data_IF_773231765662
#
_entry.id   IF_773231765662
#
_cell.length_a   1.000
_cell.length_b   1.000
_cell.length_c   1.000
_cell.angle_alpha   90.00
_cell.angle_beta   90.00
_cell.angle_gamma   90.00
#
_symmetry.space_group_name_H-M   'P 1'
#
loop_
_entity.id
_entity.type
_entity.pdbx_description
1 polymer ?
#
# COMPACT_ATOMS: atom_id res chain seq x y z
N UNK A 1 -21.38 -24.75 1.57
CA UNK A 1 -21.39 -23.10 1.64
C UNK A 1 -20.07 -23.08 0.15
N UNK A 2 -20.40 -22.37 -0.56
CA UNK A 2 -19.69 -22.06 -1.75
C UNK A 2 -18.29 -21.74 -1.15
N UNK A 3 -17.00 -21.65 -1.77
CA UNK A 3 -15.55 -21.63 -1.09
C UNK A 3 -15.73 -20.02 -1.69
N UNK A 4 -16.13 -19.66 -2.76
CA UNK A 4 -16.07 -18.01 -3.49
C UNK A 4 -16.80 -17.35 -2.69
N UNK A 5 -17.64 -18.04 -2.18
CA UNK A 5 -18.80 -16.90 -1.35
C UNK A 5 -18.60 -16.17 -0.20
N UNK A 6 -17.93 -17.65 0.51
CA UNK A 6 -16.99 -17.26 1.73
C UNK A 6 -16.11 -15.96 2.01
N UNK A 7 -14.87 -16.82 0.79
CA UNK A 7 -13.22 -15.46 0.58
C UNK A 7 -14.30 -14.05 0.14
N UNK A 8 -15.23 -13.90 -0.50
CA UNK A 8 -16.14 -12.21 -0.79
C UNK A 8 -16.34 -12.24 0.06
N UNK A 9 -17.21 -12.56 1.44
CA UNK A 9 -17.50 -12.57 2.45
C UNK A 9 -16.58 -11.69 3.64
N UNK A 10 -15.38 -12.66 3.53
CA UNK A 10 -14.69 -12.51 4.39
C UNK A 10 -13.64 -11.04 3.96
N UNK A 11 -13.29 -11.01 2.58
CA UNK A 11 -12.88 -9.70 2.26
C UNK A 11 -13.79 -8.47 2.17
N UNK A 12 -15.41 -8.44 2.40
CA UNK A 12 -15.93 -7.55 2.34
C UNK A 12 -15.75 -7.33 4.05
N UNK A 13 -15.53 -7.67 5.01
CA UNK A 13 -15.86 -7.77 6.37
C UNK A 13 -14.21 -7.19 7.27
N UNK A 14 -12.82 -7.37 6.51
CA UNK A 14 -11.86 -7.18 6.66
C UNK A 14 -11.88 -5.46 6.08
N UNK A 15 -12.16 -5.49 4.55
CA UNK A 15 -12.81 -3.60 4.47
C UNK A 15 -13.32 -2.97 5.80
N UNK A 16 -13.75 -3.46 6.97
CA UNK A 16 -14.42 -3.12 7.93
C UNK A 16 -13.35 -2.83 9.08
N UNK A 17 -12.68 -3.74 8.91
CA UNK A 17 -11.90 -3.82 10.41
C UNK A 17 -10.34 -2.91 9.62
N UNK A 18 -9.54 -2.60 11.05
CA UNK A 18 -8.80 -1.43 10.57
C UNK A 18 -7.47 -2.42 10.14
N UNK A 19 -6.64 -1.89 9.52
CA UNK A 19 -5.56 -2.49 8.98
C UNK A 19 -4.31 -2.81 9.89
N UNK A 20 -4.19 -3.17 10.51
CA UNK A 20 -2.74 -4.02 11.22
C UNK A 20 -1.37 -3.19 11.17
N UNK A 21 -1.05 -1.92 11.46
CA UNK A 21 0.20 -1.29 10.98
C UNK A 21 1.30 -1.68 11.95
N UNK A 22 2.73 -1.36 11.60
CA UNK A 22 3.53 -1.65 12.37
C UNK A 22 3.50 -0.90 13.69
N UNK A 23 4.40 -1.25 14.97
CA UNK A 23 4.11 -0.61 16.52
C UNK A 23 5.01 0.30 16.02
N UNK A 24 5.09 1.18 16.74
CA UNK A 24 6.52 2.28 16.91
C UNK A 24 7.99 1.28 17.45
N UNK A 25 7.72 0.39 17.91
CA UNK A 25 8.73 -0.32 18.88
C UNK A 25 9.42 -0.68 17.37
N UNK A 26 8.64 -1.36 16.25
CA UNK A 26 9.19 -1.87 15.25
C UNK A 26 9.69 -0.89 14.16
N UNK A 27 8.98 0.13 14.22
CA UNK A 27 9.12 1.32 13.41
C UNK A 27 10.48 2.01 13.52
N UNK A 28 10.79 2.06 14.80
CA UNK A 28 12.03 2.79 15.58
C UNK A 28 12.82 4.00 14.91
N UNK A 29 11.97 4.76 15.00
CA UNK A 29 12.62 6.41 13.84
C UNK A 29 13.36 6.62 14.99
N UNK A 30 13.48 6.60 16.27
CA UNK A 30 15.16 7.03 16.91
C UNK A 30 16.71 6.61 15.69
N UNK A 31 16.45 5.60 15.17
CA UNK A 31 17.19 4.63 14.63
C UNK A 31 17.09 4.81 12.90
N UNK A 32 15.78 5.06 12.66
CA UNK A 32 15.64 4.51 11.10
C UNK A 32 14.48 6.14 11.11
N UNK A 33 15.41 7.33 10.84
CA UNK A 33 14.56 8.64 10.70
C UNK A 33 13.54 8.42 9.25
N UNK A 34 12.40 9.19 9.46
CA UNK A 34 11.42 9.20 8.39
C UNK A 34 12.01 10.16 7.46
N UNK A 35 12.23 9.89 6.38
CA UNK A 35 12.05 10.66 4.40
C UNK A 35 10.68 10.93 4.52
N UNK A 36 10.55 12.16 3.96
CA UNK A 36 9.53 12.43 2.88
C UNK A 36 9.27 12.74 1.47
N UNK A 37 8.69 12.50 0.78
CA UNK A 37 8.87 13.00 -0.76
C UNK A 37 7.44 13.53 -1.14
N UNK A 38 7.64 14.31 -2.45
CA UNK A 38 6.88 14.92 -2.98
C UNK A 38 7.04 14.83 -4.39
N UNK A 39 6.00 14.92 -5.74
CA UNK A 39 4.70 14.61 -5.63
C UNK A 39 4.68 13.17 -5.16
N UNK A 40 3.42 11.86 -4.36
CA UNK A 40 3.41 11.01 -4.49
C UNK A 40 3.49 9.59 -5.24
N UNK A 41 4.62 8.54 -4.28
CA UNK A 41 5.08 7.60 -5.30
C UNK A 41 3.99 6.28 -4.97
N UNK A 42 3.81 6.26 -6.94
CA UNK A 42 2.07 5.17 -7.00
C UNK A 42 3.15 3.99 -6.42
N UNK A 43 2.38 3.02 -5.90
CA UNK A 43 2.95 1.85 -5.49
C UNK A 43 1.46 0.82 -5.42
N UNK A 44 2.12 -0.47 -5.44
CA UNK A 44 1.06 -1.21 -5.20
C UNK A 44 2.22 -2.00 -3.51
N UNK A 45 1.04 -1.74 -2.75
CA UNK A 45 1.27 -2.60 -1.50
C UNK A 45 0.20 -3.96 -0.44
N UNK A 46 0.77 -5.04 -0.03
CA UNK A 46 0.52 -5.99 0.48
C UNK A 46 -0.17 -4.86 2.00
N UNK A 47 -1.17 -5.04 2.38
CA UNK A 47 -2.24 -4.44 3.81
C UNK A 47 -2.38 -6.00 4.61
N UNK A 48 -1.99 -5.90 6.03
CA UNK A 48 -2.62 -6.97 6.98
C UNK A 48 -3.74 -6.44 7.17
N UNK A 49 -4.82 -6.88 7.60
CA UNK A 49 -5.94 -7.15 8.50
C UNK A 49 -5.87 -8.38 9.05
N UNK A 50 -6.95 -8.66 10.36
CA UNK A 50 -6.99 -9.26 11.18
C UNK A 50 -7.27 -10.56 10.53
N UNK A 51 -8.15 -11.24 9.88
CA UNK A 51 -8.40 -11.91 8.97
C UNK A 51 -7.93 -12.32 7.75
N UNK A 52 -7.37 -11.35 7.02
CA UNK A 52 -6.87 -11.08 5.61
C UNK A 52 -5.64 -10.33 5.27
N UNK A 53 -5.03 -10.46 4.24
CA UNK A 53 -4.02 -9.45 3.56
C UNK A 53 -4.40 -9.38 2.41
N UNK A 54 -4.52 -8.01 1.73
CA UNK A 54 -5.15 -7.12 0.65
C UNK A 54 -3.86 -6.67 -0.20
N UNK A 55 -3.95 -6.93 -1.51
CA UNK A 55 -2.99 -5.87 -2.21
C UNK A 55 -3.90 -4.76 -2.41
N UNK A 56 -3.19 -3.82 -2.35
CA UNK A 56 -3.95 -2.15 -2.62
C UNK A 56 -2.96 -1.67 -3.30
N UNK A 57 -3.56 -0.65 -4.27
CA UNK A 57 -2.93 0.48 -5.41
C UNK A 57 -3.26 1.55 -4.53
N UNK A 58 -2.02 2.58 -4.03
CA UNK A 58 -1.85 3.17 -3.20
C UNK A 58 -0.88 4.60 -3.90
N UNK A 59 -0.62 5.35 -2.91
CA UNK A 59 0.80 6.22 -2.72
C UNK A 59 1.22 6.46 -1.58
N UNK A 60 2.83 7.22 -1.57
CA UNK A 60 3.90 6.75 -0.41
C UNK A 60 4.43 8.40 -0.72
N UNK A 61 4.17 8.94 0.72
CA UNK A 61 4.85 9.90 0.83
C UNK A 61 6.17 9.92 2.28
N UNK A 62 5.40 9.09 2.78
CA UNK A 62 6.77 8.81 3.50
C UNK A 62 7.47 7.68 3.68
N UNK A 63 8.90 7.70 4.11
CA UNK A 63 9.07 6.01 4.35
C UNK A 63 10.67 6.28 5.06
N UNK A 64 11.07 5.20 6.05
CA UNK A 64 12.10 4.76 6.74
C UNK A 64 13.58 3.69 5.77
N UNK A 65 14.18 3.73 6.44
CA UNK A 65 14.58 1.96 5.44
C UNK A 65 14.53 1.16 5.76
N UNK A 66 13.45 0.71 6.09
CA UNK A 66 12.84 -0.77 6.30
C UNK A 66 11.41 -0.57 6.40
N UNK A 67 10.56 0.70 6.46
CA UNK A 67 9.27 1.00 6.50
C UNK A 67 8.38 1.54 5.11
N UNK A 68 7.31 2.15 5.19
CA UNK A 68 6.88 2.81 4.18
C UNK A 68 5.66 3.14 4.48
N UNK A 69 5.36 4.39 4.37
CA UNK A 69 3.59 5.02 5.04
C UNK A 69 2.90 4.81 3.39
N UNK A 70 1.81 3.85 3.51
CA UNK A 70 1.17 3.78 2.10
C UNK A 70 -0.43 4.49 2.41
N UNK A 71 -0.77 5.64 1.87
CA UNK A 71 -1.71 6.20 1.76
C UNK A 71 -2.99 5.42 0.11
N UNK A 72 -4.01 4.94 0.40
CA UNK A 72 -5.00 4.77 0.19
C UNK A 72 -6.54 4.81 -0.09
N UNK A 73 -6.76 4.74 -1.09
CA UNK A 73 -9.03 5.09 -0.63
C UNK A 73 -9.23 3.56 -1.01
N UNK A 74 -9.99 3.62 0.26
CA UNK A 74 -11.33 2.05 -0.12
C UNK A 74 -12.96 2.92 0.04
N UNK A 75 -13.61 3.08 -1.44
CA UNK A 75 -14.78 4.14 -0.92
C UNK A 75 -14.97 5.13 -0.88
N UNK A 76 -15.73 5.72 0.10
CA UNK A 76 -15.22 6.81 0.63
C UNK A 76 -13.89 7.29 1.69
N UNK A 77 -13.15 6.24 2.13
CA UNK A 77 -12.70 6.22 3.06
C UNK A 77 -11.18 6.41 2.82
N UNK A 78 -10.44 7.60 3.35
CA UNK A 78 -8.76 7.37 2.98
C UNK A 78 -7.91 6.82 4.12
N UNK A 79 -7.07 5.92 3.89
CA UNK A 79 -6.80 5.06 4.76
C UNK A 79 -5.05 5.73 4.42
N UNK A 80 -4.40 5.33 5.55
CA UNK A 80 -2.87 5.44 5.87
C UNK A 80 -2.54 4.08 6.57
N UNK A 81 -1.35 3.75 6.52
CA UNK A 81 -0.93 2.97 7.31
C UNK A 81 0.69 2.27 7.53
N UNK A 82 1.29 1.95 8.59
CA UNK A 82 2.79 1.85 7.90
C UNK A 82 3.21 0.06 7.77
N UNK A 83 3.90 -0.40 6.46
CA UNK A 83 4.03 -1.04 6.48
C UNK A 83 5.41 -1.72 6.61
N UNK A 84 5.97 -3.06 6.29
CA UNK A 84 7.20 -3.56 6.15
C UNK A 84 7.80 -2.94 4.14
N UNK A 85 9.06 -2.55 4.10
CA UNK A 85 9.34 -2.01 2.51
C UNK A 85 9.10 -3.23 1.57
N UNK A 86 9.61 -3.90 2.15
CA UNK A 86 9.60 -5.67 1.07
C UNK A 86 8.44 -5.70 1.23
N UNK A 87 6.65 -5.14 1.41
CA UNK A 87 5.35 -5.54 1.06
C UNK A 87 5.03 -4.66 0.43
N UNK A 88 5.87 -3.35 -0.41
CA UNK A 88 5.63 -2.54 -1.41
C UNK A 88 6.00 -2.46 -2.27
N UNK A 89 5.91 -2.68 -3.69
CA UNK A 89 6.56 -2.80 -5.39
C UNK A 89 5.82 -1.11 -5.53
N UNK A 90 6.92 -0.64 -6.26
CA UNK A 90 6.36 0.49 -7.00
C UNK A 90 5.51 0.33 -7.94
N UNK A 91 4.59 0.79 -8.36
CA UNK A 91 4.00 1.01 -9.44
C UNK A 91 4.94 1.62 -11.22
N UNK A 92 5.09 0.78 -11.80
CA UNK A 92 5.50 1.66 -12.75
C UNK A 92 4.35 1.70 -13.74
N UNK A 93 4.34 3.01 -13.56
CA UNK A 93 3.09 3.65 -14.75
C UNK A 93 3.76 3.55 -16.02
N UNK A 94 2.97 2.59 -17.06
CA UNK A 94 3.49 2.06 -18.13
C UNK A 94 2.58 2.76 -19.20
N UNK A 95 2.15 4.25 -18.80
CA UNK A 95 1.61 5.16 -19.38
C UNK A 95 2.55 6.46 -20.40
N UNK A 96 3.64 6.00 -19.12
CA UNK A 96 4.60 6.94 -20.12
C UNK A 96 5.63 6.34 -20.71
N UNK A 97 5.82 5.21 -20.51
CA UNK A 97 6.79 4.38 -21.24
C UNK A 97 5.90 4.31 -22.91
N UNK A 98 4.56 4.27 -23.05
CA UNK A 98 3.42 4.49 -24.48
C UNK A 98 4.01 5.75 -25.39
N UNK A 99 4.71 6.57 -24.76
CA UNK A 99 4.59 8.55 -25.23
C UNK A 99 6.28 8.32 -26.02
N UNK A 100 6.82 7.39 -25.68
CA UNK A 100 8.12 7.63 -25.89
C UNK A 100 8.45 6.57 -27.42
N UNK A 101 7.41 5.54 -27.69
CA UNK A 101 7.24 4.88 -28.71
C UNK A 101 7.04 5.32 -29.99
N UNK A 102 5.85 6.64 -29.66
CA UNK A 102 5.24 7.10 -30.83
C UNK A 102 6.56 8.23 -31.82
N UNK A 103 7.49 8.68 -31.15
CA UNK A 103 8.51 9.37 -31.57
C UNK A 103 9.79 8.80 -32.51
N UNK A 104 9.57 7.72 -33.00
CA UNK A 104 10.49 7.05 -33.97
C UNK A 104 9.48 6.48 -35.14
N UNK A 105 8.97 7.60 -36.09
CA UNK A 105 8.76 6.97 -37.43
C UNK A 105 8.75 8.21 -38.30
#
# INVERSE_FOLDING_TARGET
>A
MDLDQAARLRARYARRARPIELTPEELDFKRFPVENGFPGIPVRAWIRFPDCAELVDGEVFAWTARAVQVNWRDGPNTYRTWVWRSAVSRRVDRSRQSLGERTRK
#
